data_IF_882751110337
#
_entry.id   IF_882751110337
#
_cell.length_a   1.000
_cell.length_b   1.000
_cell.length_c   1.000
_cell.angle_alpha   90.00
_cell.angle_beta   90.00
_cell.angle_gamma   90.00
#
_symmetry.space_group_name_H-M   'P 1'
#
loop_
_entity.id
_entity.type
_entity.pdbx_description
1 polymer ?
#
# COMPACT_ATOMS: atom_id res chain seq x y z
N UNK A 1 -7.30 7.33 -18.51
CA UNK A 1 -6.57 8.78 -18.84
C UNK A 1 -7.50 9.71 -18.88
N UNK A 2 -7.24 10.92 -18.48
CA UNK A 2 -7.95 11.89 -17.48
C UNK A 2 -8.49 12.86 -19.32
N UNK A 3 -9.91 12.88 -19.29
CA UNK A 3 -10.39 13.67 -20.41
C UNK A 3 -9.75 15.13 -20.44
N UNK A 4 -9.99 16.19 -21.18
CA UNK A 4 -9.56 17.47 -21.02
C UNK A 4 -10.19 18.13 -20.16
N UNK A 5 -11.21 17.85 -19.28
CA UNK A 5 -11.87 18.70 -18.36
C UNK A 5 -11.04 18.38 -17.02
N UNK A 6 -10.69 16.68 -16.95
CA UNK A 6 -10.25 16.54 -16.08
C UNK A 6 -8.53 16.71 -15.86
N UNK A 7 -7.93 16.64 -16.91
CA UNK A 7 -6.64 17.52 -16.77
C UNK A 7 -6.23 19.16 -16.77
N UNK A 8 -7.46 19.93 -17.34
CA UNK A 8 -7.23 21.03 -17.00
C UNK A 8 -7.70 21.48 -15.44
N UNK A 9 -8.51 20.37 -14.79
CA UNK A 9 -8.56 20.78 -13.26
C UNK A 9 -7.29 20.49 -12.42
N UNK A 10 -7.25 19.30 -13.18
CA UNK A 10 -6.18 18.76 -12.18
C UNK A 10 -4.99 19.61 -12.19
N UNK A 11 -4.34 20.77 -14.08
CA UNK A 11 -3.22 21.50 -13.57
C UNK A 11 -3.14 22.17 -12.64
N UNK A 12 -5.01 23.16 -12.53
CA UNK A 12 -5.16 23.96 -11.68
C UNK A 12 -4.57 23.63 -10.56
N UNK A 13 -5.28 22.53 -9.94
CA UNK A 13 -4.59 21.83 -8.65
C UNK A 13 -3.45 21.95 -8.14
N UNK A 14 -2.81 21.58 -9.49
CA UNK A 14 -1.27 21.63 -9.17
C UNK A 14 -0.55 22.41 -9.55
N UNK A 15 -1.09 23.98 -9.44
CA UNK A 15 -0.93 25.05 -9.31
C UNK A 15 0.36 25.30 -10.95
N UNK A 16 0.17 24.64 -11.70
CA UNK A 16 1.06 24.75 -13.08
C UNK A 16 0.71 26.02 -13.86
N UNK A 17 2.13 25.87 -14.27
CA UNK A 17 2.44 27.35 -15.21
C UNK A 17 1.84 27.07 -16.83
N UNK A 18 1.40 28.07 -17.62
CA UNK A 18 1.48 27.83 -18.63
C UNK A 18 1.82 26.99 -19.33
N UNK A 19 3.47 27.09 -19.35
CA UNK A 19 4.55 26.40 -19.87
C UNK A 19 4.47 24.88 -19.44
N UNK A 20 4.22 24.65 -17.89
CA UNK A 20 4.08 23.23 -17.63
C UNK A 20 3.15 22.36 -17.84
N UNK A 21 1.97 23.24 -18.32
CA UNK A 21 0.33 22.89 -18.66
C UNK A 21 1.04 22.49 -20.29
N UNK A 22 1.41 22.98 -21.41
CA UNK A 22 1.77 23.33 -22.81
C UNK A 22 2.45 22.00 -22.58
N UNK A 23 3.49 21.60 -22.27
CA UNK A 23 4.67 20.72 -22.32
C UNK A 23 4.09 19.47 -21.87
N UNK A 24 3.13 19.13 -20.78
CA UNK A 24 2.87 17.95 -20.71
C UNK A 24 1.59 17.79 -21.32
N UNK A 25 0.55 18.61 -21.93
CA UNK A 25 -0.36 18.60 -23.23
C UNK A 25 0.36 18.12 -24.49
N UNK A 26 1.87 18.07 -24.80
CA UNK A 26 2.56 17.89 -25.97
C UNK A 26 3.25 16.20 -25.19
N UNK A 27 3.30 15.96 -24.51
CA UNK A 27 3.70 14.78 -24.06
C UNK A 27 2.27 13.50 -24.57
N UNK A 28 1.46 14.31 -23.69
CA UNK A 28 0.11 13.60 -23.88
C UNK A 28 -0.39 13.03 -25.35
N UNK A 29 -0.04 14.52 -26.20
CA UNK A 29 -0.24 14.71 -27.37
C UNK A 29 0.41 13.27 -28.54
N UNK A 30 1.72 13.51 -28.48
CA UNK A 30 2.74 12.79 -28.85
C UNK A 30 2.66 11.29 -28.80
N UNK A 31 3.35 10.62 -29.72
CA UNK A 31 3.13 9.42 -29.93
C UNK A 31 5.10 9.01 -29.21
N UNK A 32 5.77 7.47 -28.60
CA UNK A 32 6.63 7.45 -28.41
C UNK A 32 7.52 7.60 -29.17
N UNK A 33 8.77 8.80 -28.51
CA UNK A 33 9.74 9.57 -29.71
C UNK A 33 10.70 8.68 -30.34
N UNK A 34 10.82 7.75 -29.92
CA UNK A 34 11.95 6.23 -30.31
C UNK A 34 10.60 4.93 -30.32
N UNK A 35 10.75 4.23 -31.77
CA UNK A 35 10.28 3.09 -31.43
C UNK A 35 11.96 2.03 -31.15
N UNK A 36 11.13 1.33 -30.02
CA UNK A 36 12.20 0.16 -29.52
C UNK A 36 12.00 -0.80 -30.85
N UNK A 37 13.46 -0.96 -30.66
CA UNK A 37 14.20 -2.65 -31.46
C UNK A 37 15.36 -2.96 -31.09
N UNK A 38 14.63 -4.50 -30.89
CA UNK A 38 15.54 -5.54 -30.65
C UNK A 38 17.25 -5.51 -30.44
N UNK A 39 17.83 -5.26 -29.91
CA UNK A 39 19.54 -5.14 -29.32
C UNK A 39 19.95 -6.42 -28.76
N UNK A 40 20.91 -7.09 -29.34
CA UNK A 40 21.34 -8.54 -29.09
C UNK A 40 21.83 -8.90 -27.91
N UNK A 41 21.24 -7.55 -26.71
CA UNK A 41 21.66 -7.83 -25.00
C UNK A 41 20.35 -7.59 -24.64
N UNK A 42 19.48 -6.98 -25.12
CA UNK A 42 18.26 -6.21 -24.48
C UNK A 42 16.94 -6.69 -24.94
N UNK A 43 15.89 -7.42 -24.44
CA UNK A 43 14.75 -8.00 -24.70
C UNK A 43 13.89 -6.77 -24.39
N UNK A 44 13.54 -6.41 -25.66
CA UNK A 44 12.54 -5.36 -25.86
C UNK A 44 10.87 -5.80 -25.75
N UNK A 45 10.09 -4.89 -25.79
CA UNK A 45 8.88 -5.95 -25.68
C UNK A 45 7.77 -4.89 -25.54
N UNK A 46 6.51 -4.78 -24.93
CA UNK A 46 5.06 -3.90 -25.37
C UNK A 46 4.13 -4.78 -24.43
N UNK A 47 4.02 -3.77 -23.59
CA UNK A 47 2.56 -4.14 -22.43
C UNK A 47 1.16 -3.16 -22.61
N UNK A 48 0.09 -4.49 -22.76
CA UNK A 48 -0.67 -3.90 -23.02
C UNK A 48 -1.63 -2.87 -21.79
N UNK A 49 -1.01 -2.21 -21.38
CA UNK A 49 -1.83 -0.84 -20.20
C UNK A 49 -3.32 -0.71 -20.75
N UNK A 50 -4.25 -0.97 -19.53
CA UNK A 50 -5.65 -0.56 -19.41
C UNK A 50 -5.65 1.22 -19.07
N UNK A 51 -4.94 1.25 -17.93
CA UNK A 51 -4.85 2.63 -17.65
C UNK A 51 -4.67 3.50 -18.83
N UNK A 52 -3.58 3.01 -19.78
CA UNK A 52 -3.50 4.26 -20.85
C UNK A 52 -4.33 3.83 -21.98
N UNK A 53 -4.87 2.72 -21.99
CA UNK A 53 -5.65 2.17 -23.46
C UNK A 53 -4.91 1.70 -24.35
N UNK A 54 -3.57 1.68 -24.37
CA UNK A 54 -2.47 1.55 -25.45
C UNK A 54 -1.23 0.65 -25.31
N UNK A 55 -0.50 0.16 -25.90
CA UNK A 55 0.76 -0.43 -25.59
C UNK A 55 1.35 0.66 -24.93
N UNK A 56 2.30 0.06 -24.22
CA UNK A 56 3.47 0.90 -23.55
C UNK A 56 5.02 0.10 -23.88
N UNK A 57 6.07 0.42 -24.27
CA UNK A 57 7.08 0.12 -24.79
C UNK A 57 7.90 -0.27 -23.91
N UNK A 58 9.14 -0.99 -23.88
CA UNK A 58 9.89 -1.38 -22.67
C UNK A 58 11.52 -1.96 -23.55
N UNK A 59 12.22 -1.38 -22.87
CA UNK A 59 13.34 -2.33 -23.45
C UNK A 59 14.54 -3.02 -22.49
N UNK A 60 13.84 -2.84 -21.07
CA UNK A 60 14.25 -4.19 -20.24
C UNK A 60 13.44 -4.55 -19.37
N UNK A 61 13.07 -5.77 -19.64
CA UNK A 61 12.41 -7.00 -18.85
C UNK A 61 12.33 -6.46 -17.50
N UNK A 62 13.58 -6.40 -16.21
CA UNK A 62 13.83 -6.36 -14.99
C UNK A 62 13.84 -4.99 -14.45
N UNK A 63 13.92 -4.02 -15.57
CA UNK A 63 13.87 -2.65 -14.68
C UNK A 63 12.64 -2.27 -15.41
N UNK A 64 12.80 -1.30 -16.95
CA UNK A 64 11.67 -1.03 -17.35
C UNK A 64 9.94 -1.76 -17.14
N UNK A 65 9.80 -2.84 -16.99
CA UNK A 65 8.91 -3.80 -17.20
C UNK A 65 8.23 -4.03 -15.88
N UNK A 66 9.22 -3.82 -14.77
CA UNK A 66 8.93 -4.12 -13.20
C UNK A 66 8.56 -2.60 -12.87
N UNK A 67 8.86 -1.67 -13.73
CA UNK A 67 8.61 0.19 -13.40
C UNK A 67 7.04 -0.28 -13.82
N UNK A 68 6.80 -0.52 -15.16
CA UNK A 68 5.86 -0.79 -15.73
C UNK A 68 4.66 -0.98 -14.60
N UNK A 69 4.66 -2.07 -14.05
CA UNK A 69 3.73 -2.86 -13.37
C UNK A 69 3.71 -2.43 -11.97
N UNK A 70 4.53 -1.92 -11.60
CA UNK A 70 4.44 -0.79 -10.13
C UNK A 70 3.34 0.07 -10.98
N UNK A 71 3.63 1.03 -12.36
CA UNK A 71 2.68 2.04 -12.71
C UNK A 71 1.18 1.73 -13.10
N UNK A 72 1.10 0.73 -13.30
CA UNK A 72 -0.37 0.14 -14.12
C UNK A 72 -1.08 -0.08 -13.02
N UNK A 73 -0.67 -0.62 -11.75
CA UNK A 73 -1.40 -0.67 -10.54
C UNK A 73 -1.51 0.15 -9.29
N UNK A 74 -0.21 1.51 -9.58
CA UNK A 74 -0.40 2.48 -8.21
C UNK A 74 -1.58 3.39 -9.16
N UNK A 75 -2.60 3.27 -7.56
CA UNK A 75 -3.84 4.05 -7.75
C UNK A 75 -3.75 5.59 -7.67
N UNK A 76 -2.66 5.87 -7.35
CA UNK A 76 -2.03 6.85 -7.56
C UNK A 76 -1.43 7.68 -8.65
N UNK A 77 -1.23 6.96 -9.93
CA UNK A 77 -0.55 6.99 -11.45
C UNK A 77 -2.14 7.36 -12.15
N UNK A 78 -1.96 8.14 -12.76
CA UNK A 78 -3.61 8.73 -13.72
C UNK A 78 -2.68 8.40 -14.81
N UNK A 79 -1.71 8.75 -15.22
CA UNK A 79 -0.87 8.56 -16.65
C UNK A 79 0.30 8.20 -16.63
N UNK A 80 0.73 7.21 -17.52
CA UNK A 80 2.21 7.30 -17.39
C UNK A 80 2.69 7.16 -18.91
N UNK A 81 4.07 7.58 -19.79
CA UNK A 81 4.52 7.55 -21.11
C UNK A 81 5.57 6.78 -21.42
N UNK A 82 5.61 6.31 -21.89
CA UNK A 82 7.19 5.48 -22.53
C UNK A 82 7.66 6.79 -23.73
N UNK A 83 8.61 7.04 -23.04
CA UNK A 83 10.22 7.23 -24.27
C UNK A 83 9.42 8.59 -25.07
N UNK A 84 8.58 9.49 -23.86
CA UNK A 84 8.43 10.98 -24.07
C UNK A 84 9.20 11.96 -24.58
N UNK A 85 9.35 13.13 -25.70
CA UNK A 85 9.75 13.95 -26.31
C UNK A 85 11.03 14.49 -25.56
N UNK A 86 12.28 13.80 -26.36
CA UNK A 86 13.44 14.48 -25.97
C UNK A 86 13.69 15.50 -25.45
N UNK A 87 14.15 15.95 -24.28
CA UNK A 87 14.57 16.90 -23.33
C UNK A 87 16.44 17.40 -23.55
N UNK A 88 16.58 18.30 -23.54
CA UNK A 88 17.90 18.96 -23.36
C UNK A 88 18.62 18.81 -22.34
N UNK A 89 19.93 17.87 -21.92
CA UNK A 89 20.31 18.12 -20.89
C UNK A 89 22.00 18.65 -21.20
N UNK A 90 22.32 19.62 -20.04
CA UNK A 90 22.88 20.22 -19.86
C UNK A 90 24.16 20.04 -18.60
N UNK A 91 25.49 20.20 -18.85
CA UNK A 91 26.03 19.62 -17.75
C UNK A 91 27.47 19.48 -17.74
N UNK A 92 28.18 19.60 -17.25
CA UNK A 92 29.89 19.48 -16.93
C UNK A 92 30.38 18.37 -16.87
N UNK A 93 31.06 17.65 -17.92
CA UNK A 93 31.42 16.45 -17.68
C UNK A 93 33.13 16.03 -16.73
N UNK A 94 33.38 15.13 -15.87
CA UNK A 94 34.36 15.27 -15.40
C UNK A 94 35.43 15.71 -15.03
N UNK A 95 36.05 15.96 -16.27
CA UNK A 95 37.12 17.14 -17.09
C UNK A 95 36.75 18.33 -16.77
N UNK A 96 35.43 18.72 -16.70
CA UNK A 96 35.26 20.62 -16.71
C UNK A 96 34.84 20.65 -17.93
N UNK A 97 34.46 19.93 -19.28
CA UNK A 97 34.14 20.29 -20.17
C UNK A 97 32.77 20.24 -20.36
N UNK A 98 31.90 21.44 -20.91
CA UNK A 98 30.39 21.37 -21.11
C UNK A 98 30.34 20.46 -22.37
N UNK A 99 29.20 19.68 -21.84
CA UNK A 99 28.65 18.86 -22.57
C UNK A 99 26.62 19.51 -22.49
N UNK A 100 26.61 19.09 -23.53
CA UNK A 100 25.18 19.28 -24.61
C UNK A 100 24.37 18.11 -25.11
N UNK A 101 23.37 17.48 -24.90
CA UNK A 101 22.87 16.17 -25.66
C UNK A 101 21.36 15.99 -25.88
N UNK A 102 20.65 15.87 -26.50
CA UNK A 102 19.15 15.19 -26.53
C UNK A 102 18.99 13.63 -25.63
N UNK A 103 18.29 13.80 -25.19
CA UNK A 103 18.13 12.59 -24.36
C UNK A 103 16.92 12.57 -23.83
N UNK A 104 15.89 11.07 -24.42
CA UNK A 104 14.67 10.59 -23.85
C UNK A 104 14.97 10.04 -22.68
N UNK A 105 14.28 10.45 -21.72
CA UNK A 105 13.28 9.65 -20.27
C UNK A 105 13.06 8.16 -20.37
N UNK A 106 13.66 7.52 -20.26
CA UNK A 106 12.14 6.03 -19.92
C UNK A 106 10.70 6.14 -19.62
N UNK A 107 10.21 7.08 -18.77
CA UNK A 107 8.94 7.49 -18.40
C UNK A 107 8.65 9.18 -17.96
N UNK A 108 7.13 9.52 -18.62
CA UNK A 108 6.71 10.51 -18.34
C UNK A 108 5.54 10.49 -17.13
N UNK A 109 5.84 10.73 -16.46
CA UNK A 109 4.41 10.08 -14.93
C UNK A 109 3.90 11.35 -14.74
N UNK A 110 1.86 11.39 -14.40
CA UNK A 110 1.44 11.93 -14.11
C UNK A 110 0.14 10.82 -12.82
N UNK A 111 1.03 11.73 -11.96
CA UNK A 111 0.22 11.40 -10.31
C UNK A 111 -0.90 12.30 -10.04
N UNK A 112 -1.94 11.53 -9.41
CA UNK A 112 -2.71 12.65 -8.39
C UNK A 112 -2.14 14.37 -7.75
N UNK A 113 -0.98 14.23 -7.37
CA UNK A 113 -0.03 15.24 -6.68
C UNK A 113 0.88 15.83 -7.16
N UNK A 114 1.38 15.54 -8.77
CA UNK A 114 2.67 15.65 -9.37
C UNK A 114 2.96 15.14 -10.76
N UNK A 115 3.76 15.82 -11.62
CA UNK A 115 4.11 15.17 -12.73
C UNK A 115 5.49 15.24 -12.98
N UNK A 116 6.38 14.03 -13.37
CA UNK A 116 7.55 14.33 -13.53
C UNK A 116 8.34 13.42 -14.42
N UNK A 117 9.58 13.71 -15.48
CA UNK A 117 10.21 12.36 -16.09
C UNK A 117 10.50 11.66 -14.78
N UNK A 118 10.91 10.16 -15.37
CA UNK A 118 11.74 9.06 -14.71
C UNK A 118 12.67 8.15 -15.65
N UNK A 119 13.78 8.44 -14.84
CA UNK A 119 14.83 7.32 -16.06
C UNK A 119 14.92 5.97 -14.87
N UNK A 120 14.70 4.81 -15.64
CA UNK A 120 14.91 3.81 -14.86
C UNK A 120 16.84 3.02 -14.85
N UNK A 121 17.03 2.78 -14.05
CA UNK A 121 18.79 2.33 -14.23
C UNK A 121 19.02 1.23 -12.91
N UNK A 122 19.59 0.58 -13.19
CA UNK A 122 19.81 -0.67 -12.03
C UNK A 122 20.87 0.08 -10.88
N UNK A 123 21.04 -0.25 -9.66
CA UNK A 123 21.98 0.68 -9.18
C UNK A 123 23.14 -0.07 -9.88
N UNK A 124 23.67 -1.02 -10.12
CA UNK A 124 24.97 -1.29 -10.56
C UNK A 124 25.55 -0.85 -11.43
N UNK A 125 24.31 -0.17 -12.56
CA UNK A 125 24.88 1.01 -13.44
C UNK A 125 25.45 2.63 -13.21
N UNK A 126 24.09 2.82 -11.99
CA UNK A 126 24.19 4.07 -11.34
C UNK A 126 25.39 4.39 -10.10
N UNK A 127 26.06 3.47 -9.81
CA UNK A 127 27.16 3.48 -9.72
C UNK A 127 28.09 3.67 -10.06
N UNK A 128 28.15 2.87 -11.50
CA UNK A 128 29.56 2.97 -12.46
C UNK A 128 29.07 4.57 -13.06
N UNK A 129 28.12 5.08 -12.92
CA UNK A 129 27.37 6.38 -13.65
C UNK A 129 27.90 7.31 -13.52
N UNK A 130 27.67 7.40 -11.57
CA UNK A 130 28.33 8.31 -10.46
C UNK A 130 29.98 8.28 -11.06
N UNK A 131 30.60 7.35 -11.28
CA UNK A 131 32.44 7.65 -10.80
C UNK A 131 32.55 8.01 -12.38
N UNK A 132 32.33 8.03 -13.41
CA UNK A 132 32.42 8.40 -14.67
C UNK A 132 31.94 10.08 -15.21
N UNK A 133 30.58 10.07 -14.44
CA UNK A 133 29.68 11.14 -14.80
C UNK A 133 29.33 12.25 -13.85
N UNK A 134 29.70 12.62 -12.19
CA UNK A 134 29.17 13.09 -11.72
C UNK A 134 28.17 13.79 -11.51
N UNK A 135 28.53 14.74 -12.40
CA UNK A 135 27.84 15.91 -12.81
C UNK A 135 26.15 15.12 -13.59
N UNK A 136 25.89 13.91 -13.54
CA UNK A 136 25.08 13.63 -14.52
C UNK A 136 23.98 12.23 -13.56
N UNK A 137 24.89 12.01 -12.59
CA UNK A 137 24.22 11.03 -11.77
C UNK A 137 24.78 11.16 -10.53
N UNK A 138 24.79 11.26 -9.82
CA UNK A 138 24.95 11.57 -8.00
C UNK A 138 23.73 10.92 -6.94
N UNK A 139 24.20 10.43 -6.28
CA UNK A 139 23.42 10.01 -4.56
C UNK A 139 24.04 11.08 -3.85
N UNK A 140 23.10 11.03 -3.17
CA UNK A 140 22.92 12.03 -2.19
C UNK A 140 22.98 11.60 -0.96
N UNK A 141 22.98 12.61 0.21
CA UNK A 141 22.82 11.59 1.43
C UNK A 141 21.93 10.70 2.52
N UNK A 142 20.82 10.64 1.91
CA UNK A 142 19.76 10.19 2.25
C UNK A 142 19.70 8.78 1.20
N UNK A 143 20.72 8.32 0.07
CA UNK A 143 20.59 7.41 -0.27
C UNK A 143 20.28 7.83 -1.96
N UNK A 144 19.10 8.65 -2.16
CA UNK A 144 18.33 8.64 -3.19
C UNK A 144 19.31 9.02 -4.72
N UNK A 145 19.03 8.67 -5.55
CA UNK A 145 19.81 9.16 -6.95
C UNK A 145 18.95 9.99 -7.55
N UNK A 146 20.10 11.24 -8.00
CA UNK A 146 19.78 12.59 -8.60
C UNK A 146 20.00 12.32 -10.09
N UNK A 147 19.38 13.21 -10.90
CA UNK A 147 20.17 13.52 -12.61
C UNK A 147 20.25 15.17 -12.30
N UNK A 148 20.88 15.80 -11.98
CA UNK A 148 20.96 17.35 -11.75
C UNK A 148 20.76 17.97 -12.89
N UNK A 149 21.15 17.72 -14.50
CA UNK A 149 20.79 18.37 -15.64
C UNK A 149 19.40 18.01 -15.85
N UNK A 150 18.71 16.93 -15.63
CA UNK A 150 17.39 16.74 -15.31
C UNK A 150 16.47 17.56 -15.00
N UNK A 151 16.81 17.46 -13.38
CA UNK A 151 16.16 17.94 -12.82
C UNK A 151 16.14 19.93 -12.95
N UNK A 152 16.73 20.13 -13.31
CA UNK A 152 17.31 21.47 -13.66
C UNK A 152 16.70 22.09 -15.21
N UNK A 153 16.53 21.11 -15.85
CA UNK A 153 15.49 21.02 -17.03
C UNK A 153 14.09 20.75 -16.33
N UNK A 154 13.48 20.14 -15.91
CA UNK A 154 12.15 19.53 -15.53
C UNK A 154 11.73 21.29 -14.43
N UNK A 155 12.87 21.72 -13.48
CA UNK A 155 11.96 22.71 -12.89
C UNK A 155 12.49 23.95 -13.84
N UNK A 156 12.19 24.24 -14.93
CA UNK A 156 12.51 25.26 -15.45
C UNK A 156 10.93 24.90 -15.92
N UNK A 157 10.39 24.26 -16.38
CA UNK A 157 9.08 24.02 -16.35
C UNK A 157 7.61 23.96 -15.26
N UNK A 158 8.59 23.94 -14.11
CA UNK A 158 7.72 23.65 -12.75
C UNK A 158 7.79 21.65 -12.40
N UNK A 159 8.16 21.20 -12.85
CA UNK A 159 8.09 19.69 -12.94
C UNK A 159 9.20 18.76 -12.40
N UNK A 160 9.51 17.74 -12.00
CA UNK A 160 10.06 17.13 -11.46
C UNK A 160 10.70 16.10 -12.22
N UNK A 161 12.12 15.85 -12.19
CA UNK A 161 12.77 14.44 -12.43
C UNK A 161 13.40 13.50 -11.48
N UNK A 162 12.62 12.65 -11.69
CA UNK A 162 13.25 11.33 -10.59
C UNK A 162 14.10 10.17 -11.43
N UNK A 163 15.11 9.71 -10.94
CA UNK A 163 15.66 8.29 -11.25
C UNK A 163 15.44 7.38 -10.44
N UNK A 164 15.02 6.44 -11.01
CA UNK A 164 14.43 4.91 -10.62
C UNK A 164 15.60 4.15 -10.56
N UNK A 165 15.39 2.95 -9.71
CA UNK A 165 16.18 2.10 -9.55
C UNK A 165 15.98 1.06 -9.45
N UNK A 166 16.47 -0.40 -9.93
CA UNK A 166 15.62 -1.95 -9.15
C UNK A 166 15.85 -1.90 -7.83
N UNK A 167 16.75 -1.47 -7.07
CA UNK A 167 16.54 -1.37 -5.74
C UNK A 167 15.12 -1.04 -5.19
N UNK A 168 14.74 -0.24 -6.06
CA UNK A 168 13.40 0.29 -5.44
C UNK A 168 11.70 -1.35 -5.70
N UNK A 169 12.85 -2.03 -7.04
CA UNK A 169 11.61 -2.86 -6.84
C UNK A 169 11.71 -3.63 -5.57
N UNK A 170 9.66 -4.34 -5.65
CA UNK A 170 9.37 -5.24 -4.88
C UNK A 170 8.81 -6.41 -5.42
N UNK A 171 10.06 -7.18 -5.30
CA UNK A 171 9.78 -8.36 -5.86
C UNK A 171 8.76 -9.66 -5.45
N UNK A 172 8.22 -9.08 -4.20
CA UNK A 172 6.63 -9.97 -4.03
C UNK A 172 5.80 -9.66 -4.70
N UNK A 173 5.36 -8.19 -5.18
CA UNK A 173 4.74 -7.56 -5.54
C UNK A 173 4.26 -8.29 -7.25
N UNK A 174 5.78 -7.90 -7.60
CA UNK A 174 6.30 -8.71 -9.56
C UNK A 174 5.74 -9.86 -9.19
N UNK A 175 6.12 -11.02 -8.59
CA UNK A 175 6.00 -12.06 -9.05
C UNK A 175 4.02 -12.32 -8.70
N UNK A 176 3.33 -11.72 -7.65
CA UNK A 176 2.03 -12.02 -7.55
C UNK A 176 1.58 -11.35 -8.93
N UNK A 177 1.93 -10.28 -9.23
CA UNK A 177 1.12 -9.74 -10.99
C UNK A 177 2.20 -10.59 -11.65
N UNK A 178 2.86 -11.31 -12.27
CA UNK A 178 2.71 -12.23 -12.78
C UNK A 178 1.87 -13.60 -12.58
N UNK A 179 1.79 -13.76 -11.54
CA UNK A 179 0.70 -14.93 -11.14
C UNK A 179 -0.49 -14.67 -11.52
N UNK A 180 -0.90 -13.42 -11.31
CA UNK A 180 -2.33 -12.62 -11.67
C UNK A 180 -2.51 -12.32 -13.11
N UNK A 181 -1.39 -12.25 -13.90
CA UNK A 181 -0.94 -12.18 -15.49
C UNK A 181 -2.69 -12.58 -16.29
N UNK A 182 -2.94 -13.48 -15.64
CA UNK A 182 -3.76 -14.17 -17.31
C UNK A 182 -5.53 -14.12 -16.55
N UNK A 183 -5.41 -13.48 -15.43
CA UNK A 183 -6.72 -12.81 -14.79
C UNK A 183 -7.21 -11.69 -15.39
N UNK A 184 -6.16 -10.38 -15.38
CA UNK A 184 -6.58 -9.32 -15.66
C UNK A 184 -7.40 -9.38 -16.52
N UNK A 185 -7.08 -9.88 -17.85
CA UNK A 185 -7.91 -10.17 -19.05
C UNK A 185 -8.78 -10.33 -19.10
N UNK A 186 -9.41 -11.25 -18.17
CA UNK A 186 -11.02 -11.74 -18.34
C UNK A 186 -11.95 -10.87 -17.35
N UNK A 187 -12.90 -10.43 -18.83
CA UNK A 187 -14.54 -10.05 -18.35
C UNK A 187 -15.10 -10.47 -17.39
N UNK A 188 -16.10 -9.57 -16.67
CA UNK A 188 -16.85 -10.01 -16.00
C UNK A 188 -17.93 -10.82 -16.23
N UNK A 189 -18.35 -10.34 -17.69
CA UNK A 189 -19.37 -11.23 -18.21
C UNK A 189 -19.33 -12.75 -18.47
N UNK A 190 -17.94 -13.21 -18.61
CA UNK A 190 -17.52 -15.02 -18.69
C UNK A 190 -17.71 -15.44 -17.39
N UNK A 191 -17.67 -14.60 -16.41
CA UNK A 191 -17.66 -15.59 -14.80
C UNK A 191 -19.04 -15.27 -14.11
N UNK A 192 -19.36 -16.10 -13.51
CA UNK A 192 -20.80 -16.79 -13.33
C UNK A 192 -21.25 -15.44 -11.83
N UNK A 193 -22.02 -14.48 -11.83
CA UNK A 193 -22.54 -14.07 -10.83
C UNK A 193 -22.39 -14.59 -9.16
N UNK A 194 -22.76 -15.83 -9.28
CA UNK A 194 -23.64 -17.14 -8.23
C UNK A 194 -21.69 -17.08 -7.91
N UNK A 195 -21.10 -17.69 -8.59
CA UNK A 195 -19.62 -17.65 -8.08
C UNK A 195 -19.12 -16.64 -7.02
N UNK A 196 -18.91 -15.66 -7.67
CA UNK A 196 -18.24 -14.20 -7.36
C UNK A 196 -19.28 -14.21 -5.86
N UNK A 197 -20.67 -13.89 -5.73
CA UNK A 197 -21.38 -13.98 -4.62
C UNK A 197 -21.05 -14.68 -3.55
N UNK A 198 -20.87 -16.09 -3.81
CA UNK A 198 -20.70 -17.18 -2.72
C UNK A 198 -19.01 -16.81 -2.70
N UNK A 199 -18.28 -16.31 -3.26
CA UNK A 199 -16.84 -16.34 -2.77
C UNK A 199 -16.20 -14.89 -1.76
N UNK A 200 -17.68 -13.65 -2.39
CA UNK A 200 -17.57 -12.93 -1.62
C UNK A 200 -18.31 -12.65 -0.19
N UNK A 201 -19.15 -13.43 0.30
CA UNK A 201 -19.97 -13.62 1.20
C UNK A 201 -19.13 -14.44 2.08
N UNK A 202 -18.60 -15.21 1.34
CA UNK A 202 -17.73 -16.51 2.82
C UNK A 202 -16.57 -15.27 3.28
N UNK A 203 -15.89 -14.83 2.10
CA UNK A 203 -14.35 -13.95 2.77
C UNK A 203 -15.48 -12.78 3.81
N UNK A 204 -16.57 -12.06 3.33
CA UNK A 204 -17.41 -11.24 4.51
C UNK A 204 -17.76 -12.07 5.69
N UNK A 205 -18.13 -12.92 5.72
CA UNK A 205 -18.96 -13.63 6.82
C UNK A 205 -17.53 -14.50 7.94
N UNK A 206 -16.51 -14.37 7.59
CA UNK A 206 -15.43 -14.39 8.42
C UNK A 206 -14.05 -13.68 7.65
N UNK A 207 -13.79 -13.21 8.84
CA UNK A 207 -12.41 -12.28 8.98
C UNK A 207 -11.03 -12.78 9.02
N UNK A 208 -10.24 -12.66 8.30
CA UNK A 208 -9.12 -13.13 8.67
C UNK A 208 -8.58 -14.70 8.15
N UNK A 209 -9.71 -14.70 6.79
CA UNK A 209 -9.76 -16.01 6.24
C UNK A 209 -7.92 -16.14 5.63
N UNK A 210 -7.39 -17.23 5.11
CA UNK A 210 -6.14 -17.29 4.24
C UNK A 210 -6.75 -17.59 2.89
N UNK A 211 -5.89 -17.72 2.26
CA UNK A 211 -5.78 -18.25 0.62
C UNK A 211 -5.97 -19.58 0.57
N UNK A 212 -5.04 -20.16 1.76
CA UNK A 212 -5.29 -22.03 1.85
C UNK A 212 -6.94 -22.04 2.38
N UNK A 213 -7.34 -22.07 3.18
CA UNK A 213 -8.89 -22.23 3.43
C UNK A 213 -9.93 -21.81 2.62
N UNK A 214 -9.73 -20.65 1.35
CA UNK A 214 -10.55 -20.53 0.43
C UNK A 214 -10.40 -21.47 -0.33
N UNK A 215 -9.09 -21.93 -0.92
CA UNK A 215 -8.75 -22.89 -2.05
C UNK A 215 -9.15 -24.24 -1.72
N UNK A 216 -9.31 -24.58 -0.32
CA UNK A 216 -9.34 -25.98 0.23
C UNK A 216 -11.13 -25.92 0.01
N UNK A 217 -12.02 -24.96 0.11
CA UNK A 217 -13.29 -25.82 -0.03
C UNK A 217 -13.99 -25.66 -1.50
N UNK A 218 -14.37 -26.57 -1.61
CA UNK A 218 -14.44 -27.48 -3.24
C UNK A 218 -15.60 -26.57 -3.81
N UNK A 219 -16.70 -25.91 -2.98
CA UNK A 219 -17.61 -24.71 -3.52
C UNK A 219 -16.94 -23.84 -4.37
N UNK A 220 -15.43 -23.69 -3.67
CA UNK A 220 -14.93 -21.96 -4.84
C UNK A 220 -14.18 -23.04 -5.56
N UNK A 221 -14.51 -21.86 -6.61
CA UNK A 221 -13.66 -21.90 -7.98
C UNK A 221 -12.49 -20.64 -7.52
N UNK A 222 -11.30 -21.81 -7.72
CA UNK A 222 -9.86 -21.17 -7.61
C UNK A 222 -9.48 -20.12 -8.65
N UNK A 223 -9.94 -20.07 -10.06
CA UNK A 223 -10.08 -19.36 -10.70
C UNK A 223 -10.60 -18.13 -10.77
N UNK A 224 -11.99 -17.91 -10.02
CA UNK A 224 -12.53 -17.21 -10.21
C UNK A 224 -12.35 -16.18 -8.87
N UNK A 225 -11.61 -16.73 -8.01
CA UNK A 225 -10.86 -15.98 -6.61
C UNK A 225 -9.71 -15.00 -7.05
N UNK A 226 -8.83 -15.86 -7.74
CA UNK A 226 -7.93 -15.34 -8.64
C UNK A 226 -8.25 -14.12 -9.17
N UNK A 227 -9.31 -14.35 -9.90
CA UNK A 227 -10.02 -13.17 -11.11
C UNK A 227 -10.26 -11.95 -10.21
N UNK A 228 -10.94 -12.44 -8.81
CA UNK A 228 -11.50 -11.29 -8.03
C UNK A 228 -10.16 -10.62 -6.98
N UNK A 229 -9.22 -10.98 -6.86
CA UNK A 229 -8.03 -10.37 -6.43
C UNK A 229 -7.61 -9.62 -7.19
N UNK A 230 -7.45 -10.40 -8.74
CA UNK A 230 -6.94 -9.48 -9.69
C UNK A 230 -7.35 -8.17 -10.06
N UNK A 231 -9.26 -8.29 -9.63
CA UNK A 231 -9.82 -7.06 -10.26
C UNK A 231 -10.18 -6.55 -9.21
N UNK A 232 -9.72 -6.10 -7.87
CA UNK A 232 -9.90 -5.55 -6.66
C UNK A 232 -10.77 -5.87 -5.91
N UNK A 233 -11.93 -6.47 -6.43
CA UNK A 233 -13.17 -7.06 -5.85
C UNK A 233 -12.74 -7.78 -4.09
N UNK A 234 -11.85 -8.54 -3.89
CA UNK A 234 -11.21 -8.76 -2.82
C UNK A 234 -9.54 -8.16 -2.80
N UNK A 235 -9.18 -8.05 -1.61
CA UNK A 235 -8.11 -7.36 -1.28
C UNK A 235 -7.04 -8.39 -0.82
N UNK A 236 -5.85 -8.02 -1.34
CA UNK A 236 -4.84 -8.80 -0.65
C UNK A 236 -3.50 -8.24 -0.50
N UNK A 237 -2.60 -7.40 0.46
CA UNK A 237 -1.75 -6.56 0.17
C UNK A 237 -0.63 -7.42 -0.40
N UNK A 238 -0.43 -7.25 -1.59
CA UNK A 238 0.21 -7.61 -3.06
C UNK A 238 1.98 -7.25 -2.93
N UNK A 239 1.96 -6.30 -2.14
CA UNK A 239 2.98 -6.14 -1.75
C UNK A 239 4.36 -6.83 -0.22
N UNK A 240 3.43 -7.39 0.80
CA UNK A 240 3.92 -8.06 1.63
C UNK A 240 4.01 -9.48 1.43
N UNK A 241 3.08 -10.27 1.24
CA UNK A 241 3.19 -11.59 0.92
C UNK A 241 3.38 -11.87 -0.56
N UNK A 242 3.32 -13.43 -0.63
CA UNK A 242 3.19 -14.66 -1.85
C UNK A 242 2.23 -15.38 -1.87
N UNK A 243 1.43 -15.01 -3.36
CA UNK A 243 0.51 -16.10 -3.64
C UNK A 243 0.96 -17.19 -3.69
N UNK A 244 2.11 -17.34 -4.30
CA UNK A 244 2.72 -18.59 -3.66
C UNK A 244 3.11 -19.40 -3.20
N UNK A 245 2.47 -19.00 -1.93
CA UNK A 245 2.61 -19.02 -0.41
C UNK A 245 0.79 -18.95 0.38
N UNK A 246 0.07 -19.65 -0.32
CA UNK A 246 -1.08 -19.06 0.20
C UNK A 246 -1.51 -19.71 1.55
N UNK A 247 -1.16 -20.26 2.63
CA UNK A 247 -1.01 -20.23 4.06
C UNK A 247 -0.39 -19.11 4.29
N UNK A 248 0.24 -18.31 4.46
CA UNK A 248 0.78 -16.77 4.40
C UNK A 248 -0.04 -15.59 4.67
N UNK A 249 -1.35 -16.00 2.94
CA UNK A 249 -2.10 -14.73 2.59
C UNK A 249 -3.10 -14.50 3.36
N UNK A 250 -3.90 -13.65 3.85
CA UNK A 250 -4.97 -13.19 4.19
C UNK A 250 -5.88 -12.61 2.98
N UNK A 251 -7.32 -13.19 2.91
CA UNK A 251 -8.14 -12.44 1.88
C UNK A 251 -9.01 -11.58 2.77
N UNK A 252 -9.15 -10.09 2.10
CA UNK A 252 -10.26 -9.41 2.87
C UNK A 252 -11.18 -8.94 1.82
N UNK A 253 -12.66 -8.28 2.10
CA UNK A 253 -13.51 -7.83 1.18
C UNK A 253 -12.88 -6.21 1.22
N UNK A 254 -11.63 -5.83 1.78
CA UNK A 254 -11.47 -4.82 1.27
C UNK A 254 -9.77 -4.21 2.24
N UNK A 255 -9.01 -3.38 1.96
CA UNK A 255 -8.19 -2.61 2.65
C UNK A 255 -8.17 -2.13 3.82
N UNK A 256 -9.54 -1.37 4.38
CA UNK A 256 -10.02 -0.90 5.56
C UNK A 256 -10.19 -2.25 6.10
N UNK A 257 -10.67 -3.03 6.20
CA UNK A 257 -10.95 -4.32 6.93
C UNK A 257 -10.11 -5.15 7.20
N UNK A 258 -8.68 -4.98 6.18
CA UNK A 258 -7.40 -5.78 6.41
C UNK A 258 -6.62 -5.02 7.54
N UNK A 259 -6.40 -3.35 7.74
CA UNK A 259 -6.05 -2.77 8.49
C UNK A 259 -6.84 -2.24 9.77
N UNK A 260 -7.89 -2.85 9.66
CA UNK A 260 -8.62 -2.92 11.13
C UNK A 260 -8.00 -4.45 11.85
N UNK A 261 -7.85 -5.53 10.52
CA UNK A 261 -7.64 -7.09 11.33
C UNK A 261 -6.02 -6.82 11.48
N UNK A 262 -5.13 -6.54 10.68
CA UNK A 262 -3.79 -5.84 11.64
C UNK A 262 -3.92 -4.97 12.84
N UNK A 263 -4.80 -4.42 12.68
CA UNK A 263 -4.84 -3.50 14.52
C UNK A 263 -5.26 -4.29 15.54
N UNK A 264 -6.05 -5.11 15.15
CA UNK A 264 -6.65 -6.01 16.30
C UNK A 264 -5.51 -7.25 16.94
N UNK A 265 -4.90 -7.66 16.07
CA UNK A 265 -4.20 -8.97 15.90
C UNK A 265 -2.35 -8.43 16.63
N UNK A 266 -2.37 -7.20 15.97
CA UNK A 266 -1.25 -5.90 17.20
C UNK A 266 -1.23 -5.50 18.58
N UNK A 267 -2.97 -5.75 18.87
CA UNK A 267 -3.26 -5.21 20.23
C UNK A 267 -3.23 -6.51 20.97
N UNK A 268 -3.51 -7.82 20.33
CA UNK A 268 -3.45 -9.33 21.12
C UNK A 268 -1.67 -9.80 21.40
N UNK A 269 -1.18 -9.40 20.12
CA UNK A 269 -0.06 -9.91 20.23
C UNK A 269 0.93 -8.88 21.54
N UNK A 270 0.47 -7.38 21.24
CA UNK A 270 1.43 -6.76 22.72
C UNK A 270 0.47 -6.90 23.96
N UNK A 271 -0.58 -7.37 23.76
CA UNK A 271 -1.22 -8.08 25.29
C UNK A 271 -0.57 -9.70 25.60
N UNK A 272 0.16 -9.81 24.66
CA UNK A 272 0.85 -11.55 25.37
C UNK A 272 2.31 -10.61 26.16
N UNK A 273 2.74 -9.25 25.54
CA UNK A 273 4.69 -8.77 25.81
C UNK A 273 4.01 -7.82 27.26
N UNK A 274 2.89 -7.58 27.42
CA UNK A 274 2.78 -6.37 28.74
C UNK A 274 1.53 -6.97 29.56
N UNK A 275 2.34 -7.39 30.79
CA UNK A 275 1.06 -7.73 31.89
C UNK A 275 0.22 -6.75 32.30
N UNK A 276 -0.61 -6.53 31.23
CA UNK A 276 -1.65 -5.88 31.74
C UNK A 276 -2.48 -6.43 31.85
N UNK A 277 -3.10 -6.25 33.50
CA UNK A 277 -4.21 -7.17 33.86
C UNK A 277 -5.50 -6.19 33.02
N UNK A 278 -5.99 -7.36 32.74
CA UNK A 278 -7.06 -6.31 31.97
C UNK A 278 -8.54 -6.17 33.26
N UNK A 279 -8.74 -5.04 33.76
CA UNK A 279 -9.39 -4.70 34.98
C UNK A 279 -11.00 -5.31 34.80
N UNK A 280 -11.60 -6.09 35.05
CA UNK A 280 -12.86 -6.10 34.39
C UNK A 280 -13.79 -5.25 35.41
N UNK A 281 -14.72 -3.91 34.77
CA UNK A 281 -15.56 -3.21 35.30
C UNK A 281 -16.61 -3.77 35.51
N UNK A 282 -17.20 -4.36 36.31
CA UNK A 282 -19.18 -4.70 36.29
C UNK A 282 -19.22 -4.68 38.08
N UNK A 283 -20.38 -4.11 38.60
CA UNK A 283 -20.61 -4.45 39.73
C UNK A 283 -20.65 -5.64 40.48
N UNK A 284 -20.01 -5.59 41.55
CA UNK A 284 -19.65 -7.23 42.42
C UNK A 284 -17.83 -7.31 42.25
N UNK A 285 -17.33 -6.06 41.23
CA UNK A 285 -16.37 -6.58 40.90
C UNK A 285 -15.44 -5.52 42.25
N UNK A 286 -14.00 -5.85 42.84
CA UNK A 286 -13.04 -5.14 43.89
C UNK A 286 -12.41 -4.50 43.28
N UNK A 287 -11.84 -3.91 43.28
CA UNK A 287 -10.63 -2.95 42.86
C UNK A 287 -10.27 -2.14 43.95
N UNK A 288 -8.49 -1.60 43.80
CA UNK A 288 -7.70 -1.03 45.15
C UNK A 288 -7.66 0.03 44.53
N UNK A 289 -8.22 0.98 45.63
CA UNK A 289 -8.02 2.58 45.00
C UNK A 289 -7.62 3.22 46.40
N UNK A 290 -6.39 4.12 46.05
CA UNK A 290 -5.65 4.92 47.61
C UNK A 290 -5.53 4.26 48.95
N UNK A 291 -5.21 3.03 48.41
CA UNK A 291 -4.61 1.79 49.40
C UNK A 291 -5.99 1.42 50.03
N UNK A 292 -6.96 1.10 49.74
CA UNK A 292 -8.56 0.86 50.14
C UNK A 292 -8.75 -0.29 48.75
N UNK A 293 -9.52 -1.21 49.82
CA UNK A 293 -10.06 -2.17 48.59
C UNK A 293 -11.93 -1.43 48.45
N UNK A 294 -12.54 -1.29 47.07
CA UNK A 294 -13.89 -0.64 47.05
C UNK A 294 -14.27 -1.95 45.73
N UNK A 295 -15.76 -2.22 46.37
CA UNK A 295 -16.55 -2.88 45.41
C UNK A 295 -17.34 -1.85 44.77
N UNK A 296 -16.84 -2.63 43.48
CA UNK A 296 -18.02 -1.58 42.44
C UNK A 296 -19.89 -2.10 42.51
N UNK A 297 -20.50 -1.05 42.81
CA UNK A 297 -22.23 -1.45 43.28
C UNK A 297 -23.08 -0.60 42.09
N UNK A 298 -22.13 0.24 41.28
CA UNK A 298 -23.32 0.49 40.12
C UNK A 298 -22.36 1.39 39.10
N UNK A 299 -23.18 0.99 37.49
CA UNK A 299 -22.60 1.19 36.81
C UNK A 299 -23.16 2.19 36.09
N UNK A 300 -23.46 3.56 36.22
CA UNK A 300 -24.42 4.41 35.49
C UNK A 300 -23.88 4.93 33.97
N UNK A 301 -24.68 5.51 33.37
CA UNK A 301 -24.46 5.94 31.95
C UNK A 301 -23.47 7.46 32.52
N UNK A 302 -23.12 7.87 33.55
CA UNK A 302 -22.57 9.19 33.73
C UNK A 302 -21.75 8.75 34.94
N UNK A 303 -22.17 8.19 35.93
CA UNK A 303 -21.25 8.06 37.25
C UNK A 303 -20.74 6.18 37.48
N UNK A 304 -20.05 6.04 38.56
CA UNK A 304 -19.52 4.55 38.65
C UNK A 304 -19.62 4.71 40.20
N UNK A 305 -20.39 4.05 40.81
CA UNK A 305 -20.54 3.86 42.51
C UNK A 305 -19.87 3.13 42.75
N UNK A 306 -19.01 3.29 44.05
CA UNK A 306 -17.94 2.61 44.89
C UNK A 306 -18.50 2.70 45.99
N UNK A 307 -18.55 1.59 46.38
CA UNK A 307 -18.77 0.42 48.03
C UNK A 307 -17.54 0.21 48.83
N UNK A 308 -17.31 0.52 50.11
CA UNK A 308 -16.22 0.45 50.65
C UNK A 308 -16.21 -0.32 51.84
N UNK A 309 -15.71 -1.16 52.25
CA UNK A 309 -16.41 -2.10 53.71
C UNK A 309 -16.69 -1.47 54.88
N UNK A 310 -15.83 -0.21 55.04
CA UNK A 310 -17.00 0.73 56.03
C UNK A 310 -17.97 1.28 56.25
N UNK A 311 -18.86 0.91 54.80
CA UNK A 311 -20.08 1.34 54.48
C UNK A 311 -19.97 2.62 53.82
N UNK A 312 -18.89 3.47 53.66
CA UNK A 312 -18.84 4.80 52.60
C UNK A 312 -19.15 4.64 51.04
N UNK A 313 -19.83 5.20 50.73
CA UNK A 313 -20.05 5.15 49.10
C UNK A 313 -19.53 5.98 48.44
N UNK A 314 -18.95 5.92 47.57
CA UNK A 314 -18.65 7.38 46.37
C UNK A 314 -19.21 6.76 45.46
N UNK A 315 -19.64 7.93 44.33
CA UNK A 315 -19.72 8.23 43.40
C UNK A 315 -18.71 8.83 42.34
N UNK A 316 -18.35 8.47 41.37
CA UNK A 316 -16.93 9.01 40.57
C UNK A 316 -17.77 9.67 39.24
N UNK A 317 -17.46 10.37 38.35
CA UNK A 317 -17.84 10.82 36.98
C UNK A 317 -16.92 9.87 36.48
N UNK A 318 -17.76 9.16 35.48
CA UNK A 318 -17.01 7.86 34.50
C UNK A 318 -15.91 8.21 33.54
N UNK A 319 -15.30 9.55 33.20
CA UNK A 319 -14.32 10.44 32.94
C UNK A 319 -13.35 10.08 34.20
N UNK A 320 -13.83 10.68 35.35
CA UNK A 320 -12.83 11.01 36.56
C UNK A 320 -12.22 9.44 36.98
N UNK A 321 -13.24 8.22 36.39
CA UNK A 321 -13.31 6.82 37.36
C UNK A 321 -11.80 6.32 35.96
N UNK A 322 -12.29 6.42 34.66
CA UNK A 322 -11.25 5.90 33.83
C UNK A 322 -9.92 6.37 33.87
N UNK A 323 -10.23 8.00 34.17
CA UNK A 323 -8.75 8.43 34.18
C UNK A 323 -7.93 8.08 34.85
N UNK A 324 -8.40 7.16 36.53
CA UNK A 324 -7.71 7.03 37.43
C UNK A 324 -7.24 5.71 36.86
N UNK A 325 -8.06 4.80 36.10
CA UNK A 325 -7.56 3.53 36.27
C UNK A 325 -6.41 3.81 35.11
N UNK A 326 -6.39 4.35 34.15
CA UNK A 326 -5.78 5.15 32.87
C UNK A 326 -4.06 5.27 33.66
N UNK A 327 -3.92 6.15 34.58
CA UNK A 327 -3.01 6.53 35.58
C UNK A 327 -2.74 5.52 36.24
N UNK A 328 -3.03 4.22 36.43
CA UNK A 328 -2.69 3.12 37.87
C UNK A 328 -3.07 3.26 38.99
N UNK A 329 -4.01 4.66 38.95
CA UNK A 329 -4.24 4.97 40.60
C UNK A 329 -5.28 3.75 41.11
N UNK A 330 -6.14 3.73 39.94
CA UNK A 330 -7.25 2.23 40.40
C UNK A 330 -6.61 0.89 40.04
N UNK A 331 -6.55 -0.14 40.50
CA UNK A 331 -5.84 -1.57 39.97
C UNK A 331 -6.60 -3.01 40.28
N UNK A 332 -7.11 -3.60 39.46
CA UNK A 332 -7.57 -4.52 39.98
C UNK A 332 -7.18 -5.46 41.17
N UNK A 333 -8.06 -6.32 41.99
CA UNK A 333 -7.88 -7.64 42.92
C UNK A 333 -6.96 -8.18 42.21
N UNK A 334 -6.05 -8.93 43.17
CA UNK A 334 -4.77 -10.02 42.23
C UNK A 334 -5.06 -11.03 42.36
N UNK A 335 -6.44 -11.44 42.37
CA UNK A 335 -6.82 -12.79 42.77
C UNK A 335 -7.51 -13.77 41.29
N UNK A 336 -6.81 -13.31 40.46
CA UNK A 336 -7.22 -14.60 39.73
C UNK A 336 -5.83 -15.20 38.59
N UNK A 337 -5.28 -15.83 39.05
CA UNK A 337 -4.11 -16.73 38.52
C UNK A 337 -5.35 -18.26 38.04
N UNK A 338 -5.32 -18.57 37.15
CA UNK A 338 -5.78 -20.00 36.56
C UNK A 338 -5.13 -19.79 34.78
N UNK A 339 -4.19 -20.25 34.50
CA UNK A 339 -3.14 -21.57 33.94
C UNK A 339 -4.32 -22.53 33.53
N UNK A 340 -4.46 -22.71 32.23
CA UNK A 340 -4.49 -23.75 31.85
C UNK A 340 -4.70 -23.80 29.83
N UNK A 341 -3.91 -24.60 28.98
CA UNK A 341 -3.46 -24.13 27.39
C UNK A 341 -4.63 -25.57 26.94
N UNK A 342 -5.09 -24.97 26.06
CA UNK A 342 -5.55 -25.73 24.50
C UNK A 342 -6.51 -26.21 24.91
N UNK A 343 -7.10 -25.56 23.63
CA UNK A 343 -7.99 -26.66 22.62
C UNK A 343 -9.41 -27.17 22.42
N UNK A 344 -10.37 -26.51 21.42
CA UNK A 344 -11.91 -26.76 20.57
C UNK A 344 -12.86 -27.61 21.48
N UNK A 345 -14.10 -27.39 21.06
CA UNK A 345 -14.72 -27.27 20.05
C UNK A 345 -16.35 -27.11 20.01
N UNK A 346 -16.73 -26.04 19.10
CA UNK A 346 -18.24 -26.23 18.49
C UNK A 346 -19.47 -26.68 19.70
N UNK A 347 -19.98 -26.34 19.87
CA UNK A 347 -21.88 -26.18 19.86
C UNK A 347 -22.79 -25.18 19.46
N UNK A 348 -24.01 -25.58 18.67
CA UNK A 348 -24.80 -24.58 18.62
C UNK A 348 -25.24 -24.14 19.67
N UNK A 349 -26.51 -23.38 19.00
CA UNK A 349 -28.02 -23.03 19.93
C UNK A 349 -28.37 -21.70 19.42
N UNK A 350 -29.62 -22.57 18.07
CA UNK A 350 -30.83 -22.01 17.59
C UNK A 350 -31.97 -22.72 18.57
N UNK A 351 -31.99 -21.70 19.43
CA UNK A 351 -33.90 -21.91 19.98
C UNK A 351 -34.30 -20.40 20.68
N UNK A 352 -34.78 -19.91 19.61
CA UNK A 352 -36.22 -19.60 19.61
C UNK A 352 -36.72 -18.80 18.55
#
# INVERSE_FOLDING_TARGET
MLDNLEFNNWCRQQDLSQAGQAIIEEIRSSNPSRRVTGARKNVCGSYPSRKMGCTIQFESHHNELARIYELEHDPCVLEYYDQPPAIELVYQSKSGRKNRHQYTPDFFIIRTDSAFWEECKTELELNKLNELNPNRYCKNSDGKWHCPPGEEYAHGHGLDFHVWSDALINWNFQQNLIWLLDYFGYSSEIIDETEQSLIVNTVNNHLGMTLTELLKNEEINPDVLYWLIATDKLYVELNKVKLSQPETVFVFINQNVALSYEHLNSIESTTQTSNQILLQIAVGTNIYWDGESWEIVNTGTTTTGLLRADGKLIELPNLAFTALIDTGKIVGDKTTQTSNIKISRWLQLNIR
#
